data_IF_237875802235
#
_entry.id   IF_237875802235
#
_cell.length_a   1.000
_cell.length_b   1.000
_cell.length_c   1.000
_cell.angle_alpha   90.00
_cell.angle_beta   90.00
_cell.angle_gamma   90.00
#
_symmetry.space_group_name_H-M   'P 1'
#
loop_
_entity.id
_entity.type
_entity.pdbx_description
1 polymer ?
#
# COMPACT_ATOMS: atom_id res chain seq x y z
N UNK A 1 44.89 17.42 -7.17
CA UNK A 1 44.22 18.83 -6.81
C UNK A 1 42.88 18.97 -7.46
N UNK A 2 41.63 19.23 -6.81
CA UNK A 2 40.76 19.05 -6.89
C UNK A 2 40.08 18.82 -7.97
N UNK A 3 39.33 17.50 -7.58
CA UNK A 3 38.20 16.87 -8.32
C UNK A 3 37.11 17.15 -7.59
N UNK A 4 35.97 18.21 -8.93
CA UNK A 4 34.84 18.81 -8.68
C UNK A 4 33.46 17.53 -8.33
N UNK A 5 33.25 17.31 -6.63
CA UNK A 5 32.17 16.95 -6.58
C UNK A 5 30.79 17.40 -7.30
N UNK A 6 30.66 16.78 -8.34
CA UNK A 6 28.94 16.98 -9.01
C UNK A 6 28.16 16.43 -8.06
N UNK A 7 27.41 17.24 -7.02
CA UNK A 7 26.13 16.72 -6.06
C UNK A 7 25.15 16.77 -7.00
N UNK A 8 24.48 15.60 -7.41
CA UNK A 8 22.80 15.67 -7.91
C UNK A 8 22.36 15.74 -6.63
N UNK A 9 21.70 16.51 -6.85
CA UNK A 9 20.57 17.26 -5.89
C UNK A 9 19.04 16.57 -6.03
N UNK A 10 18.82 15.30 -5.20
CA UNK A 10 17.65 14.74 -5.16
C UNK A 10 16.74 15.92 -5.08
N UNK A 11 15.22 15.73 -6.10
CA UNK A 11 14.02 16.48 -5.92
C UNK A 11 13.48 15.85 -5.02
N UNK A 12 12.73 16.18 -3.69
CA UNK A 12 12.17 15.51 -2.73
C UNK A 12 10.70 15.31 -2.60
N UNK A 13 10.03 14.43 -3.74
CA UNK A 13 8.62 14.88 -4.22
C UNK A 13 8.11 14.50 -2.95
N UNK A 14 7.24 15.62 -2.71
CA UNK A 14 6.20 15.65 -1.08
C UNK A 14 4.96 15.07 -1.68
N UNK A 15 4.83 14.24 -1.27
CA UNK A 15 3.53 13.32 -1.00
C UNK A 15 3.56 12.94 0.56
N UNK A 16 2.34 13.07 1.37
CA UNK A 16 2.59 12.82 2.60
C UNK A 16 2.68 11.28 3.08
N UNK A 17 3.32 11.00 3.79
CA UNK A 17 4.03 9.59 3.76
C UNK A 17 5.41 9.39 2.85
N UNK A 18 6.37 10.18 3.52
CA UNK A 18 7.93 9.86 2.94
C UNK A 18 8.27 8.64 3.20
N UNK A 19 7.79 7.15 1.95
CA UNK A 19 8.46 6.04 1.49
C UNK A 19 9.95 6.20 1.43
N UNK A 20 10.80 6.38 2.24
CA UNK A 20 12.18 6.33 2.31
C UNK A 20 12.82 4.91 1.53
N UNK A 21 12.89 5.54 0.23
CA UNK A 21 13.26 4.74 -0.63
C UNK A 21 15.09 4.52 -0.34
N UNK A 22 15.84 3.43 0.21
CA UNK A 22 17.33 3.42 0.08
C UNK A 22 17.53 2.40 -0.13
N UNK A 23 18.59 1.77 -0.54
CA UNK A 23 19.16 0.86 -1.25
C UNK A 23 20.50 -0.06 -0.06
N UNK A 24 20.19 -1.21 -0.18
CA UNK A 24 21.07 -2.14 0.78
C UNK A 24 21.90 -2.94 -0.19
N UNK A 25 23.60 -2.98 0.01
CA UNK A 25 24.41 -4.13 -0.56
C UNK A 25 23.80 -5.38 0.64
N UNK A 26 23.66 -6.19 0.19
CA UNK A 26 23.41 -7.57 0.47
C UNK A 26 23.85 -8.54 0.61
N UNK A 27 24.40 -8.54 -0.40
CA UNK A 27 25.09 -10.09 -0.97
C UNK A 27 26.69 -9.75 -2.05
N UNK A 28 27.60 -10.24 -1.87
CA UNK A 28 28.48 -10.88 -2.89
C UNK A 28 29.03 -12.31 -2.68
N UNK A 29 29.21 -12.25 -4.10
CA UNK A 29 29.78 -13.90 -4.53
C UNK A 29 30.56 -14.17 -5.22
N UNK A 30 31.44 -15.31 -5.23
CA UNK A 30 32.66 -15.88 -6.81
C UNK A 30 33.48 -15.46 -5.91
N UNK A 31 34.76 -16.27 -7.11
CA UNK A 31 36.17 -15.92 -6.62
C UNK A 31 36.47 -14.59 -7.52
N UNK A 32 37.69 -14.33 -7.51
CA UNK A 32 38.33 -13.29 -7.92
C UNK A 32 38.31 -13.38 -9.45
N UNK A 33 37.86 -12.38 -10.44
CA UNK A 33 37.99 -12.83 -11.70
C UNK A 33 36.22 -12.62 -11.89
N UNK A 34 35.50 -13.40 -11.18
CA UNK A 34 34.42 -13.56 -11.47
C UNK A 34 33.29 -13.76 -10.54
N UNK A 35 33.77 -12.11 -9.47
CA UNK A 35 32.78 -11.41 -7.90
C UNK A 35 31.43 -11.03 -8.71
N UNK A 36 30.40 -11.05 -7.74
CA UNK A 36 29.02 -10.30 -8.22
C UNK A 36 28.36 -9.53 -7.10
N UNK A 37 28.50 -8.59 -7.08
CA UNK A 37 27.63 -7.28 -5.83
C UNK A 37 26.81 -7.43 -6.17
N UNK A 38 25.46 -7.47 -5.28
CA UNK A 38 24.41 -7.19 -4.95
C UNK A 38 23.67 -6.65 -4.35
N UNK A 39 22.83 -5.87 -4.97
CA UNK A 39 22.64 -4.57 -4.28
C UNK A 39 20.85 -4.28 -4.55
N UNK A 40 20.05 -3.98 -3.41
CA UNK A 40 18.70 -4.02 -3.43
C UNK A 40 18.11 -2.83 -2.95
N UNK A 41 17.02 -2.24 -4.26
CA UNK A 41 16.22 -1.08 -3.05
C UNK A 41 15.31 -1.40 -2.69
N UNK A 42 14.85 -0.75 -1.88
CA UNK A 42 13.95 -1.04 -0.14
C UNK A 42 12.43 -1.06 -0.68
N UNK A 43 12.02 -0.63 -1.61
CA UNK A 43 10.70 -0.22 -2.49
C UNK A 43 10.37 -1.77 -3.38
N UNK A 44 9.31 -2.15 -2.39
CA UNK A 44 8.64 -3.13 -3.05
C UNK A 44 7.15 -3.20 -4.12
N UNK A 45 7.43 -3.45 -5.18
CA UNK A 45 6.27 -3.65 -5.71
C UNK A 45 5.12 -5.25 -5.83
N UNK A 46 3.88 -4.36 -4.74
CA UNK A 46 2.85 -5.68 -4.81
C UNK A 46 2.43 -5.81 -6.54
N UNK A 47 2.53 -7.21 -6.99
CA UNK A 47 2.53 -7.84 -8.65
C UNK A 47 1.51 -8.58 -8.41
N UNK A 48 0.71 -8.72 -7.22
CA UNK A 48 -0.58 -9.53 -7.16
C UNK A 48 -1.67 -9.94 -8.17
N UNK A 49 -1.78 -10.42 -8.95
CA UNK A 49 -3.02 -10.35 -9.93
C UNK A 49 -4.11 -10.36 -8.88
N UNK A 50 -5.37 -9.83 -9.93
CA UNK A 50 -6.61 -9.43 -9.13
C UNK A 50 -7.32 -11.07 -8.66
N UNK A 51 -6.96 -11.50 -9.60
CA UNK A 51 -7.32 -12.99 -8.84
C UNK A 51 -7.11 -13.86 -8.23
N UNK A 52 -5.99 -13.44 -7.40
CA UNK A 52 -5.33 -13.88 -6.58
C UNK A 52 -5.63 -12.86 -5.38
N UNK A 53 -6.26 -11.70 -5.36
CA UNK A 53 -6.64 -10.98 -4.25
C UNK A 53 -7.12 -11.87 -3.29
N UNK A 54 -6.84 -11.69 -1.61
CA UNK A 54 -7.43 -12.27 -0.87
C UNK A 54 -6.92 -13.56 -0.57
N UNK A 55 -5.99 -14.06 -1.17
CA UNK A 55 -5.45 -15.39 -1.13
C UNK A 55 -4.26 -15.40 -0.17
N UNK A 56 -4.08 -16.16 0.05
CA UNK A 56 -3.17 -16.68 1.30
C UNK A 56 -1.34 -16.56 0.60
N UNK A 57 -1.55 -16.41 -0.56
CA UNK A 57 -0.26 -15.62 -1.12
C UNK A 57 -0.14 -14.82 -1.65
N UNK A 58 1.28 -13.93 -2.00
CA UNK A 58 1.06 -12.27 -2.59
C UNK A 58 2.14 -12.61 -3.57
N UNK A 59 2.15 -11.51 -4.31
CA UNK A 59 3.53 -11.59 -5.67
C UNK A 59 4.05 -10.12 -5.19
N UNK A 60 5.49 -10.69 -4.48
CA UNK A 60 5.78 -8.93 -4.38
C UNK A 60 7.33 -8.86 -5.48
N UNK A 61 7.61 -8.06 -5.50
CA UNK A 61 8.51 -7.60 -6.50
C UNK A 61 9.49 -6.40 -5.88
N UNK A 62 10.66 -6.81 -5.97
CA UNK A 62 12.15 -5.77 -5.54
C UNK A 62 13.16 -6.24 -6.96
N UNK A 63 13.51 -4.90 -6.83
CA UNK A 63 14.49 -4.44 -8.08
C UNK A 63 16.30 -4.69 -7.16
N UNK A 64 16.92 -5.42 -7.98
CA UNK A 64 17.99 -5.91 -7.37
C UNK A 64 19.04 -5.31 -8.70
N UNK A 65 19.97 -4.82 -8.07
CA UNK A 65 21.30 -4.02 -8.98
C UNK A 65 22.51 -5.84 -8.58
N UNK A 66 23.08 -5.72 -10.18
CA UNK A 66 23.77 -6.46 -10.16
C UNK A 66 25.10 -6.06 -10.74
N UNK A 67 26.37 -5.80 -9.80
CA UNK A 67 27.41 -5.41 -10.41
C UNK A 67 28.46 -7.10 -11.17
N UNK A 68 29.12 -7.05 -12.37
CA UNK A 68 29.91 -8.33 -12.32
C UNK A 68 31.17 -7.74 -12.54
N UNK A 69 32.34 -8.66 -12.51
CA UNK A 69 33.85 -8.54 -12.55
C UNK A 69 33.55 -9.10 -13.71
N UNK A 70 33.68 -9.81 -14.18
CA UNK A 70 33.96 -10.95 -15.31
C UNK A 70 33.79 -10.53 -16.94
N UNK A 71 34.89 -10.17 -17.30
CA UNK A 71 34.87 -9.92 -18.62
C UNK A 71 33.52 -10.24 -19.95
N UNK A 72 33.17 -11.23 -19.80
CA UNK A 72 32.09 -12.28 -20.33
C UNK A 72 30.25 -11.79 -19.85
N UNK A 73 30.70 -10.95 -18.99
CA UNK A 73 29.24 -10.96 -18.22
C UNK A 73 29.30 -9.16 -18.26
N UNK A 74 27.64 -9.18 -18.63
CA UNK A 74 27.41 -7.67 -18.95
C UNK A 74 28.27 -6.91 -17.61
N UNK A 75 28.22 -5.07 -17.68
CA UNK A 75 28.86 -4.44 -17.08
C UNK A 75 28.33 -4.52 -15.39
N UNK A 76 26.34 -4.30 -15.95
CA UNK A 76 25.73 -4.48 -14.79
C UNK A 76 24.38 -5.21 -15.29
N UNK A 77 23.61 -5.58 -14.48
CA UNK A 77 22.17 -6.01 -14.48
C UNK A 77 21.24 -5.29 -13.60
N UNK A 78 19.97 -4.45 -14.10
CA UNK A 78 18.85 -4.66 -12.82
C UNK A 78 17.59 -5.48 -13.27
N UNK A 79 17.41 -6.37 -12.23
CA UNK A 79 16.86 -7.60 -12.20
C UNK A 79 15.52 -7.05 -11.49
N UNK A 80 14.39 -7.62 -12.07
CA UNK A 80 13.32 -7.36 -11.21
C UNK A 80 12.69 -8.57 -10.85
N UNK A 81 13.23 -8.95 -9.49
CA UNK A 81 12.74 -10.39 -8.66
C UNK A 81 11.29 -10.03 -8.21
N UNK A 82 10.40 -11.27 -9.14
CA UNK A 82 9.38 -11.29 -8.34
C UNK A 82 9.38 -13.22 -7.52
N UNK A 83 8.78 -12.74 -6.51
CA UNK A 83 8.35 -13.63 -5.63
C UNK A 83 7.12 -14.43 -4.60
N UNK A 84 6.49 -15.29 -4.30
CA UNK A 84 5.34 -15.42 -3.71
C UNK A 84 5.94 -15.74 -2.24
N UNK A 85 5.08 -14.74 -1.65
CA UNK A 85 5.28 -14.19 -0.41
C UNK A 85 3.69 -14.80 0.47
N UNK A 86 4.00 -15.31 1.64
CA UNK A 86 2.60 -15.19 2.24
C UNK A 86 1.94 -14.09 2.98
N UNK A 87 0.41 -14.07 2.55
CA UNK A 87 -0.36 -12.78 3.13
C UNK A 87 -0.17 -12.97 5.05
N UNK A 88 0.23 -11.32 5.08
CA UNK A 88 0.16 -11.26 6.28
C UNK A 88 -1.35 -11.30 7.08
N UNK A 89 -2.26 -11.19 6.41
CA UNK A 89 -3.61 -10.94 6.54
C UNK A 89 -4.37 -12.17 6.27
N UNK A 90 -5.29 -12.70 6.95
CA UNK A 90 -6.07 -13.82 7.40
C UNK A 90 -7.22 -13.43 6.64
N UNK A 91 -7.98 -14.13 5.07
CA UNK A 91 -9.19 -13.44 4.77
C UNK A 91 -9.95 -14.96 4.84
N UNK A 92 -9.93 -15.79 6.14
CA UNK A 92 -10.61 -16.97 6.33
C UNK A 92 -10.01 -18.10 5.77
N UNK A 93 -8.76 -18.28 5.30
CA UNK A 93 -8.23 -19.68 4.56
C UNK A 93 -7.02 -19.86 5.30
N UNK A 94 -6.83 -19.63 6.35
CA UNK A 94 -5.79 -19.86 7.45
C UNK A 94 -4.58 -19.28 6.57
N UNK A 95 -3.37 -18.86 7.08
CA UNK A 95 -2.53 -18.39 6.62
C UNK A 95 -1.65 -19.29 7.05
N UNK A 96 -0.13 -19.98 5.69
CA UNK A 96 0.93 -20.83 5.99
C UNK A 96 1.84 -20.55 6.82
N UNK A 97 2.32 -21.71 7.37
CA UNK A 97 3.36 -21.02 8.49
C UNK A 97 4.62 -20.15 7.47
N UNK A 98 5.53 -19.76 8.29
CA UNK A 98 6.52 -18.87 7.36
C UNK A 98 7.60 -19.72 7.00
N UNK A 99 8.02 -19.70 5.92
CA UNK A 99 9.50 -20.42 5.43
C UNK A 99 9.83 -20.33 6.35
N UNK A 100 10.77 -21.90 6.75
CA UNK A 100 12.61 -21.01 7.14
C UNK A 100 13.79 -20.45 6.39
N UNK A 101 14.57 -19.64 7.01
CA UNK A 101 15.58 -19.03 6.34
C UNK A 101 16.26 -19.55 4.83
N UNK A 102 16.54 -20.79 5.48
CA UNK A 102 17.15 -21.69 4.08
C UNK A 102 16.16 -22.62 3.20
N UNK A 103 14.73 -22.45 3.75
CA UNK A 103 13.80 -23.17 2.36
C UNK A 103 14.28 -22.55 1.43
N UNK A 104 13.60 -23.67 0.29
CA UNK A 104 13.60 -22.58 -0.70
C UNK A 104 12.46 -21.68 -1.24
N UNK A 105 12.65 -20.82 -2.15
CA UNK A 105 12.01 -19.82 -2.24
C UNK A 105 11.50 -20.29 -3.82
N UNK A 106 10.21 -19.90 -4.42
CA UNK A 106 9.53 -19.62 -5.44
C UNK A 106 9.36 -18.29 -5.72
N UNK A 107 10.40 -17.90 -7.14
CA UNK A 107 10.69 -16.44 -8.34
C UNK A 107 10.34 -16.53 -9.32
N UNK A 108 10.75 -15.61 -9.89
CA UNK A 108 10.52 -15.41 -11.34
C UNK A 108 11.38 -14.35 -11.30
N UNK A 109 11.96 -13.80 -12.83
CA UNK A 109 12.07 -12.56 -13.62
C UNK A 109 10.79 -12.16 -13.68
N UNK A 110 10.72 -10.81 -13.39
CA UNK A 110 9.35 -10.23 -13.68
C UNK A 110 9.62 -9.10 -14.96
N UNK A 111 8.99 -8.55 -15.59
CA UNK A 111 9.09 -7.95 -17.06
C UNK A 111 9.72 -6.38 -16.64
N UNK A 112 10.59 -5.80 -17.28
CA UNK A 112 11.20 -4.70 -17.38
C UNK A 112 12.91 -4.41 -16.60
N UNK A 113 13.42 -5.58 -16.12
CA UNK A 113 14.62 -5.68 -16.70
C UNK A 113 15.63 -5.39 -17.31
N UNK A 114 16.84 -4.90 -17.12
CA UNK A 114 17.94 -4.67 -18.26
C UNK A 114 18.78 -4.95 -17.92
N UNK A 115 20.36 -4.82 -18.74
CA UNK A 115 21.37 -5.11 -18.62
C UNK A 115 22.56 -3.97 -19.64
N UNK A 116 23.37 -4.06 -18.92
CA UNK A 116 23.81 -2.61 -19.61
C UNK A 116 25.24 -3.84 -19.97
N UNK A 117 25.20 -4.24 -21.46
CA UNK A 117 26.60 -4.69 -22.05
C UNK A 117 27.82 -4.08 -22.37
N UNK A 118 28.44 -5.02 -21.88
CA UNK A 118 29.85 -4.45 -21.92
C UNK A 118 31.09 -4.37 -22.94
N UNK A 119 30.36 -4.57 -24.15
CA UNK A 119 31.03 -4.30 -25.21
C UNK A 119 30.84 -3.30 -26.20
N UNK A 120 29.24 -3.19 -26.29
CA UNK A 120 29.07 -1.60 -26.66
C UNK A 120 28.69 -0.69 -25.78
N UNK A 121 27.86 -0.50 -24.43
CA UNK A 121 27.63 -0.08 -23.35
C UNK A 121 26.26 0.10 -23.61
N UNK A 122 25.36 -0.43 -24.42
CA UNK A 122 24.14 -0.65 -25.09
C UNK A 122 22.98 -0.97 -23.35
N UNK A 123 22.28 -0.33 -23.31
CA UNK A 123 21.36 -1.06 -22.45
C UNK A 123 20.44 -2.24 -23.18
N UNK A 124 20.52 -3.21 -22.86
CA UNK A 124 19.13 -4.01 -23.27
C UNK A 124 18.17 -4.81 -22.32
N UNK A 125 16.95 -5.02 -22.48
CA UNK A 125 15.65 -5.73 -22.12
C UNK A 125 16.03 -7.14 -21.80
N UNK A 126 16.04 -7.62 -20.31
CA UNK A 126 15.85 -8.88 -20.22
C UNK A 126 14.65 -9.44 -20.37
N UNK A 127 14.37 -10.53 -20.64
CA UNK A 127 12.87 -10.70 -20.87
C UNK A 127 12.81 -11.37 -19.38
N UNK A 128 11.57 -11.19 -19.25
CA UNK A 128 10.69 -12.06 -18.10
C UNK A 128 11.01 -13.78 -18.14
N UNK A 129 11.01 -14.35 -16.93
CA UNK A 129 10.99 -15.64 -16.60
C UNK A 129 10.45 -16.36 -16.12
N UNK A 130 9.98 -17.68 -16.26
CA UNK A 130 9.20 -19.01 -15.59
C UNK A 130 9.42 -18.58 -14.42
N UNK A 131 8.02 -19.30 -13.70
CA UNK A 131 8.38 -19.49 -11.98
C UNK A 131 9.21 -20.59 -12.00
N UNK A 132 10.28 -20.72 -10.90
CA UNK A 132 10.98 -21.45 -10.80
C UNK A 132 11.68 -21.58 -9.21
N UNK A 133 11.77 -22.57 -8.32
CA UNK A 133 11.94 -22.88 -7.10
C UNK A 133 13.92 -22.76 -7.01
N UNK A 134 13.99 -22.01 -5.75
CA UNK A 134 15.39 -21.32 -5.88
C UNK A 134 15.91 -21.56 -4.90
N UNK A 135 17.42 -22.01 -4.26
CA UNK A 135 17.71 -22.02 -2.35
C UNK A 135 19.03 -21.49 -3.19
N UNK A 136 19.81 -20.53 -3.82
CA UNK A 136 20.71 -19.69 -3.39
C UNK A 136 20.65 -18.68 -2.94
N UNK A 137 21.68 -18.65 -2.13
CA UNK A 137 21.98 -17.37 -0.50
C UNK A 137 21.28 -16.27 -1.28
N UNK A 138 21.57 -15.67 -2.25
CA UNK A 138 21.36 -14.15 -2.83
C UNK A 138 19.34 -13.97 -2.78
N UNK A 139 19.15 -15.39 -3.38
CA UNK A 139 17.38 -15.34 -3.71
C UNK A 139 16.71 -15.40 -2.34
N UNK A 140 17.43 -16.35 -1.27
CA UNK A 140 17.02 -16.09 0.03
C UNK A 140 16.92 -14.86 0.38
N UNK A 141 17.94 -14.16 0.76
CA UNK A 141 17.84 -12.67 0.84
C UNK A 141 17.11 -12.16 0.72
N UNK A 142 16.95 -11.92 -1.10
CA UNK A 142 16.37 -10.77 -1.87
C UNK A 142 14.52 -10.89 -1.39
N UNK A 143 14.28 -12.41 -1.03
CA UNK A 143 12.89 -13.30 -0.80
C UNK A 143 12.69 -12.64 0.62
N UNK A 144 13.59 -12.54 1.67
CA UNK A 144 13.27 -11.86 2.95
C UNK A 144 12.93 -10.64 2.49
N UNK A 145 13.75 -9.27 1.99
CA UNK A 145 13.68 -8.05 1.78
C UNK A 145 12.33 -7.61 0.72
N UNK A 146 12.10 -8.42 -0.02
CA UNK A 146 10.54 -8.56 -0.90
C UNK A 146 9.64 -8.96 0.28
N UNK A 147 9.11 -9.60 1.39
CA UNK A 147 8.19 -10.25 1.58
C UNK A 147 7.99 -9.78 2.69
N UNK A 148 8.90 -8.64 3.72
CA UNK A 148 8.77 -8.35 4.63
C UNK A 148 9.14 -6.76 4.54
N UNK A 149 8.46 -5.97 3.39
CA UNK A 149 8.45 -4.73 3.03
C UNK A 149 8.24 -3.56 4.11
N UNK A 150 6.95 -3.82 5.00
CA UNK A 150 6.95 -3.08 6.20
C UNK A 150 7.82 -3.22 7.36
N UNK A 151 8.51 -4.30 7.92
CA UNK A 151 9.66 -4.48 8.33
C UNK A 151 10.68 -3.95 8.16
N UNK A 152 11.13 -3.89 6.38
CA UNK A 152 12.22 -3.10 6.15
C UNK A 152 12.04 -1.56 6.00
N UNK A 153 11.15 -1.53 5.86
CA UNK A 153 10.87 0.04 5.48
C UNK A 153 10.95 0.88 7.35
N UNK A 154 10.43 0.18 8.47
CA UNK A 154 10.86 0.54 9.72
C UNK A 154 11.68 0.53 10.22
N UNK A 155 12.83 -0.39 9.47
CA UNK A 155 14.36 -0.63 9.96
C UNK A 155 15.06 0.70 9.21
N UNK A 156 14.46 1.09 7.80
CA UNK A 156 15.45 2.06 6.96
C UNK A 156 14.52 3.40 8.10
N UNK A 157 13.35 3.57 8.34
CA UNK A 157 12.82 4.72 9.18
C UNK A 157 13.47 4.62 10.68
N UNK A 158 13.89 3.63 11.59
CA UNK A 158 14.47 3.68 12.73
C UNK A 158 16.17 3.91 12.75
N UNK A 159 16.33 3.35 11.72
CA UNK A 159 17.81 3.37 11.46
C UNK A 159 18.41 5.28 10.51
N UNK A 160 17.49 5.94 10.51
CA UNK A 160 17.66 7.34 9.29
C UNK A 160 17.51 8.30 10.79
N UNK A 161 19.13 9.03 11.33
CA UNK A 161 18.65 9.69 12.04
C UNK A 161 19.29 11.23 11.20
N UNK A 162 18.33 12.05 10.87
CA UNK A 162 18.83 13.18 10.47
C UNK A 162 19.29 12.66 8.82
N UNK A 163 20.84 13.54 8.72
CA UNK A 163 22.07 12.99 7.59
C UNK A 163 22.62 11.68 7.80
N UNK A 164 22.29 11.18 8.89
CA UNK A 164 22.82 9.97 8.82
C UNK A 164 22.66 8.60 9.00
N UNK A 165 23.11 7.52 8.42
CA UNK A 165 22.29 5.98 8.66
C UNK A 165 23.18 5.30 9.46
N UNK A 166 22.27 4.98 10.61
CA UNK A 166 22.97 3.73 11.62
C UNK A 166 22.47 2.30 11.04
N UNK A 167 24.08 2.33 10.05
CA UNK A 167 23.94 0.47 10.05
C UNK A 167 23.81 -0.55 11.41
N UNK A 168 23.79 -0.42 12.30
CA UNK A 168 24.25 -1.29 13.06
C UNK A 168 22.70 -1.68 13.97
N UNK A 169 22.02 -0.23 13.89
CA UNK A 169 20.63 -0.18 14.40
C UNK A 169 19.67 -1.02 13.17
N UNK A 170 19.98 -0.59 12.45
CA UNK A 170 19.32 -1.36 10.92
C UNK A 170 19.31 -2.62 10.99
N UNK A 171 20.78 -3.58 10.86
CA UNK A 171 20.89 -4.88 10.99
C UNK A 171 20.19 -5.39 12.39
N UNK A 172 19.80 -5.03 13.36
CA UNK A 172 19.30 -4.80 14.59
C UNK A 172 17.78 -5.09 14.29
N UNK A 173 17.22 -4.49 13.60
CA UNK A 173 15.76 -4.46 13.62
C UNK A 173 15.74 -5.81 12.21
N UNK A 174 16.61 -6.08 11.15
CA UNK A 174 16.22 -6.94 10.13
C UNK A 174 16.62 -8.16 10.90
N UNK A 175 17.56 -8.50 12.02
CA UNK A 175 17.50 -9.83 12.46
C UNK A 175 16.11 -10.36 12.86
N UNK A 176 15.27 -9.53 13.44
CA UNK A 176 13.71 -9.77 13.83
C UNK A 176 13.09 -10.70 12.83
N UNK A 177 13.56 -10.70 11.44
CA UNK A 177 12.80 -10.90 10.66
C UNK A 177 13.53 -11.99 9.72
N UNK A 178 14.32 -12.50 10.71
CA UNK A 178 15.74 -13.94 10.44
C UNK A 178 16.82 -13.29 9.63
N UNK A 179 17.20 -12.03 9.09
CA UNK A 179 18.30 -11.68 8.68
C UNK A 179 19.77 -12.42 9.53
N UNK A 180 20.67 -13.16 9.27
CA UNK A 180 21.61 -13.77 9.93
C UNK A 180 22.85 -13.51 9.38
N UNK A 181 22.91 -12.03 8.61
CA UNK A 181 24.16 -11.90 8.46
C UNK A 181 23.97 -10.31 7.43
N UNK A 182 24.71 -9.17 8.87
CA UNK A 182 24.91 -7.93 7.99
C UNK A 182 24.77 -7.51 6.81
N UNK A 183 23.86 -6.31 6.48
CA UNK A 183 23.91 -5.71 4.94
C UNK A 183 23.85 -4.25 5.15
N UNK A 184 24.25 -3.54 4.19
CA UNK A 184 25.04 -2.30 4.49
C UNK A 184 23.77 -1.71 3.78
N UNK A 185 23.20 -0.94 4.79
CA UNK A 185 22.58 0.69 3.85
C UNK A 185 23.43 1.53 3.12
N UNK A 186 22.81 1.97 1.89
CA UNK A 186 23.27 2.68 1.13
C UNK A 186 22.14 3.57 0.44
N UNK A 187 22.73 4.38 -0.41
CA UNK A 187 22.23 5.65 -1.85
C UNK A 187 22.66 5.23 -2.53
N UNK A 188 22.49 4.81 -3.79
CA UNK A 188 23.16 5.17 -5.26
C UNK A 188 22.38 4.13 -6.50
N UNK A 189 22.90 4.42 -7.37
CA UNK A 189 22.39 4.48 -8.41
C UNK A 189 23.33 2.81 -9.00
N UNK A 190 22.81 1.94 -10.24
CA UNK A 190 23.85 1.45 -10.62
C UNK A 190 25.63 1.54 -10.89
N UNK A 191 25.76 3.01 -11.55
CA UNK A 191 27.03 3.61 -12.35
C UNK A 191 27.45 3.90 -10.49
N UNK A 192 26.73 4.41 -9.56
CA UNK A 192 27.42 4.76 -8.65
C UNK A 192 28.00 3.45 -7.39
N UNK A 193 27.12 2.32 -7.80
CA UNK A 193 27.11 1.30 -6.86
C UNK A 193 28.52 0.18 -8.20
N UNK A 194 28.74 0.35 -9.08
CA UNK A 194 29.70 0.06 -10.23
C UNK A 194 31.16 0.51 -9.82
N UNK A 195 31.19 1.84 -9.53
CA UNK A 195 32.33 2.58 -9.11
C UNK A 195 32.71 2.31 -7.54
N UNK A 196 31.90 1.81 -6.60
CA UNK A 196 31.73 1.17 -5.37
C UNK A 196 32.50 -0.05 -5.18
N UNK A 197 32.18 -1.03 -6.36
CA UNK A 197 32.65 -2.17 -6.50
C UNK A 197 34.03 -1.98 -6.71
N UNK A 198 34.39 -1.49 -8.33
CA UNK A 198 35.61 -1.74 -8.90
C UNK A 198 36.45 -0.68 -7.61
N UNK A 199 36.13 0.28 -6.72
CA UNK A 199 37.47 1.09 -5.62
C UNK A 199 36.83 0.35 -4.14
N UNK A 200 36.43 -0.13 -3.97
CA UNK A 200 36.20 -0.76 -2.57
C UNK A 200 36.43 -1.95 -2.44
N UNK A 201 35.12 -2.82 -3.85
CA UNK A 201 34.77 -4.30 -3.05
C UNK A 201 35.80 -5.49 -3.60
N UNK A 202 36.45 -4.60 -4.68
CA UNK A 202 37.49 -5.43 -5.77
C UNK A 202 38.68 -4.58 -5.83
N UNK A 203 39.15 -4.05 -5.00
CA UNK A 203 40.56 -2.89 -4.64
C UNK A 203 41.53 -3.47 -5.17
N UNK A 204 42.45 -3.16 -6.44
CA UNK A 204 43.67 -3.33 -6.59
C UNK A 204 42.68 -4.69 -8.34
N UNK A 205 41.97 -5.51 -8.57
CA UNK A 205 41.55 -5.11 -9.72
C UNK A 205 41.42 -4.31 -11.03
N UNK A 206 41.89 -4.76 -12.10
CA UNK A 206 41.77 -3.64 -13.22
C UNK A 206 40.68 -4.59 -14.42
N UNK A 207 39.43 -3.02 -13.84
CA UNK A 207 37.76 -2.98 -14.89
C UNK A 207 37.94 -3.66 -16.05
N UNK A 208 37.65 -4.72 -16.49
CA UNK A 208 37.67 -4.87 -18.47
C UNK A 208 36.74 -4.14 -18.81
N UNK A 209 37.69 -3.25 -20.00
CA UNK A 209 36.62 -2.23 -20.95
C UNK A 209 37.20 -2.57 -22.29
N UNK A 210 36.48 -3.69 -22.73
CA UNK A 210 36.22 -4.63 -23.73
C UNK A 210 35.66 -3.17 -24.87
N UNK A 211 35.00 -1.94 -24.29
CA UNK A 211 34.92 -1.10 -25.28
C UNK A 211 35.21 -0.30 -25.83
N UNK A 212 36.64 0.31 -25.16
CA UNK A 212 37.45 0.97 -24.96
C UNK A 212 36.81 2.69 -24.31
N UNK A 213 35.41 2.14 -23.87
CA UNK A 213 34.52 4.16 -23.78
C UNK A 213 35.01 4.39 -22.21
N UNK A 214 35.33 3.57 -21.39
CA UNK A 214 35.86 3.81 -19.86
C UNK A 214 37.17 4.26 -19.89
N UNK A 215 37.63 4.31 -20.13
CA UNK A 215 39.09 4.74 -20.31
C UNK A 215 39.38 5.86 -21.40
N UNK A 216 37.84 6.08 -22.45
CA UNK A 216 38.41 7.41 -22.83
C UNK A 216 37.66 8.48 -22.25
N UNK A 217 38.07 10.23 -22.15
CA UNK A 217 37.59 10.85 -21.39
C UNK A 217 36.33 11.16 -22.96
N UNK A 218 34.72 11.43 -22.59
CA UNK A 218 33.64 12.21 -23.63
C UNK A 218 34.74 13.43 -23.69
N UNK A 219 34.68 13.51 -24.89
CA UNK A 219 34.30 15.20 -26.17
C UNK A 219 33.59 16.18 -24.84
N UNK A 220 33.65 17.16 -25.49
CA UNK A 220 32.80 18.77 -25.19
C UNK A 220 31.57 18.39 -25.83
N UNK A 221 31.52 18.10 -27.14
CA UNK A 221 30.23 17.27 -27.83
C UNK A 221 29.30 16.34 -27.45
N UNK A 222 29.88 15.32 -26.91
CA UNK A 222 29.25 14.02 -26.42
C UNK A 222 28.73 14.84 -25.05
N UNK A 223 29.36 15.51 -23.89
CA UNK A 223 28.89 15.97 -22.79
C UNK A 223 28.05 17.02 -23.15
N UNK A 224 27.99 17.71 -24.13
CA UNK A 224 27.09 18.40 -24.57
C UNK A 224 25.58 18.10 -24.85
N UNK A 225 25.44 16.93 -25.92
CA UNK A 225 24.63 15.69 -26.34
C UNK A 225 23.94 15.04 -25.44
N UNK A 226 24.60 14.63 -23.88
CA UNK A 226 24.17 14.01 -23.52
C UNK A 226 23.69 14.80 -22.27
N UNK A 227 23.94 16.27 -21.17
CA UNK A 227 23.13 17.21 -21.17
C UNK A 227 21.67 17.62 -21.52
N UNK A 228 21.72 17.60 -22.69
CA UNK A 228 20.87 18.23 -23.09
C UNK A 228 19.66 16.66 -23.49
N UNK A 229 20.38 15.69 -23.59
CA UNK A 229 19.28 14.24 -23.54
C UNK A 229 18.43 14.37 -21.95
N UNK A 230 19.67 14.72 -20.72
CA UNK A 230 18.94 14.79 -19.50
C UNK A 230 18.10 15.72 -19.62
N UNK A 231 18.07 17.08 -20.03
CA UNK A 231 17.36 18.10 -19.58
C UNK A 231 16.03 17.81 -20.55
N UNK A 232 15.92 17.22 -21.15
CA UNK A 232 14.95 16.61 -22.23
C UNK A 232 13.98 15.80 -21.21
N UNK A 233 14.59 14.60 -20.93
CA UNK A 233 13.99 13.36 -19.97
C UNK A 233 13.79 14.41 -18.45
N UNK A 234 14.23 15.51 -17.89
CA UNK A 234 13.83 15.74 -17.11
C UNK A 234 12.55 16.73 -17.37
N UNK A 235 12.67 17.36 -18.21
CA UNK A 235 11.74 17.96 -19.02
C UNK A 235 10.12 17.15 -18.94
N UNK A 236 10.40 16.03 -19.69
CA UNK A 236 9.19 14.74 -19.64
C UNK A 236 8.69 14.11 -18.66
N UNK A 237 9.39 14.12 -17.66
CA UNK A 237 9.21 13.58 -16.24
C UNK A 237 8.41 14.92 -15.53
N UNK A 238 8.51 16.07 -15.87
CA UNK A 238 7.79 17.20 -14.93
C UNK A 238 6.70 17.38 -15.66
N UNK A 239 6.45 16.92 -17.00
CA UNK A 239 5.48 17.29 -17.35
C UNK A 239 4.50 15.88 -17.20
N UNK A 240 4.75 14.79 -16.84
CA UNK A 240 4.24 13.19 -16.37
C UNK A 240 3.95 13.52 -15.74
N UNK A 241 4.76 14.27 -14.20
CA UNK A 241 4.22 13.64 -13.07
C UNK A 241 3.12 14.83 -12.48
N UNK A 242 3.45 16.18 -13.29
CA UNK A 242 2.14 17.02 -12.96
C UNK A 242 1.00 16.46 -13.61
N UNK A 243 0.76 15.69 -14.95
CA UNK A 243 -0.26 15.30 -15.71
C UNK A 243 -0.73 14.10 -14.58
N UNK A 244 -0.41 13.64 -13.72
CA UNK A 244 -0.47 12.33 -12.82
C UNK A 244 -1.23 13.04 -11.15
N UNK A 245 -0.51 14.13 -11.27
CA UNK A 245 -0.73 15.07 -10.08
C UNK A 245 -2.44 15.12 -9.96
N UNK A 246 -2.20 16.24 -11.48
CA UNK A 246 -3.92 16.69 -11.87
C UNK A 246 -4.55 15.24 -11.86
N UNK A 247 -4.58 13.98 -12.44
CA UNK A 247 -5.60 13.37 -12.36
C UNK A 247 -5.94 12.36 -11.23
N UNK A 248 -4.72 12.31 -10.24
CA UNK A 248 -5.00 11.26 -9.61
C UNK A 248 -5.18 11.92 -8.02
N UNK A 249 -5.04 13.19 -7.76
CA UNK A 249 -4.74 14.13 -6.69
C UNK A 249 -6.31 14.44 -5.99
N UNK A 250 -7.15 14.58 -6.80
CA UNK A 250 -8.03 14.66 -6.58
C UNK A 250 -9.41 13.32 -6.03
N UNK A 251 -8.96 12.30 -6.77
CA UNK A 251 -9.33 10.97 -5.97
C UNK A 251 -8.45 10.36 -4.87
N UNK A 252 -7.20 10.82 -4.50
CA UNK A 252 -6.64 10.07 -3.43
C UNK A 252 -7.20 11.36 -2.10
N UNK A 253 -7.83 12.55 -2.61
CA UNK A 253 -8.43 13.35 -1.47
C UNK A 253 -9.52 13.22 -0.45
N UNK A 254 -10.10 12.78 -2.07
CA UNK A 254 -11.54 11.89 -2.29
C UNK A 254 -11.54 10.43 -1.48
N UNK A 255 -10.67 9.68 -1.48
CA UNK A 255 -10.85 8.52 -0.82
C UNK A 255 -10.25 8.44 0.79
N UNK A 256 -9.28 9.54 1.05
CA UNK A 256 -8.93 9.90 2.64
C UNK A 256 -9.57 10.46 2.86
N UNK A 257 -10.49 11.30 2.51
CA UNK A 257 -11.64 12.06 3.12
C UNK A 257 -12.68 11.10 3.79
N UNK A 258 -12.78 9.90 2.80
CA UNK A 258 -13.79 9.10 3.31
C UNK A 258 -13.56 8.04 3.91
N UNK A 259 -12.25 7.44 3.96
CA UNK A 259 -11.28 6.87 5.41
C UNK A 259 -11.64 7.21 6.64
N UNK A 260 -10.86 9.14 6.41
CA UNK A 260 -11.48 9.56 8.21
C UNK A 260 -12.86 9.60 8.53
N UNK A 261 -13.56 9.64 7.33
CA UNK A 261 -15.26 9.52 8.07
C UNK A 261 -15.23 8.52 8.76
N UNK A 262 -14.53 7.09 7.64
CA UNK A 262 -15.00 5.52 8.13
C UNK A 262 -14.58 5.75 9.84
N UNK A 263 -13.63 6.36 10.01
CA UNK A 263 -12.76 6.70 11.83
C UNK A 263 -13.66 7.25 12.75
N UNK A 264 -14.18 8.48 12.18
CA UNK A 264 -15.44 9.07 12.99
C UNK A 264 -16.93 8.32 13.57
N UNK A 265 -17.08 7.39 12.22
CA UNK A 265 -18.03 7.19 12.06
C UNK A 265 -17.80 5.67 13.52
N UNK A 266 -16.96 4.86 13.15
CA UNK A 266 -16.99 3.95 13.86
C UNK A 266 -16.86 4.27 15.61
N UNK A 267 -15.93 5.48 16.04
CA UNK A 267 -16.51 5.73 16.90
C UNK A 267 -17.30 6.29 17.27
N UNK A 268 -18.61 7.06 16.77
CA UNK A 268 -19.58 7.67 16.99
C UNK A 268 -20.30 5.81 17.24
N UNK A 269 -20.15 5.13 16.71
CA UNK A 269 -20.93 3.78 17.17
C UNK A 269 -20.66 2.95 18.36
N UNK A 270 -19.38 3.43 18.68
CA UNK A 270 -18.74 2.98 19.87
C UNK A 270 -18.95 1.40 20.55
N UNK A 271 -18.54 1.06 19.45
CA UNK A 271 -19.01 -0.60 19.51
C UNK A 271 -19.90 -1.47 19.67
N UNK A 272 -21.55 -0.37 19.46
CA UNK A 272 -22.91 -0.76 19.89
C UNK A 272 -23.20 -2.33 19.02
N UNK A 273 -23.64 -3.43 18.96
CA UNK A 273 -24.27 -4.59 18.48
C UNK A 273 -25.55 -4.14 17.42
N UNK A 274 -25.34 -4.43 16.14
CA UNK A 274 -25.94 -4.11 15.32
C UNK A 274 -27.09 -5.06 14.53
N UNK A 275 -28.22 -5.13 14.71
CA UNK A 275 -29.33 -5.89 14.17
C UNK A 275 -28.42 -6.28 12.27
N UNK A 276 -28.91 -7.39 11.76
CA UNK A 276 -28.95 -7.49 10.43
C UNK A 276 -29.20 -6.62 9.27
N UNK A 277 -30.74 -5.88 9.91
CA UNK A 277 -31.38 -4.78 9.11
C UNK A 277 -30.38 -3.50 9.11
N UNK A 278 -30.13 -3.18 10.79
CA UNK A 278 -28.80 -2.04 10.81
C UNK A 278 -27.76 -2.04 10.15
N UNK A 279 -27.23 -3.42 10.04
CA UNK A 279 -25.88 -3.48 9.70
C UNK A 279 -25.82 -3.66 7.93
N UNK A 280 -26.89 -3.93 6.93
CA UNK A 280 -27.46 -3.63 5.88
C UNK A 280 -27.63 -2.32 5.28
N UNK A 281 -28.75 -1.79 5.87
CA UNK A 281 -28.80 -0.08 5.86
C UNK A 281 -27.32 0.73 6.14
N UNK A 282 -26.35 0.56 7.04
CA UNK A 282 -25.50 1.01 7.09
C UNK A 282 -24.19 0.94 5.98
N UNK A 283 -24.23 -0.38 5.15
CA UNK A 283 -23.26 -0.71 3.91
C UNK A 283 -23.43 0.23 2.85
N UNK A 284 -25.07 0.94 2.99
CA UNK A 284 -25.71 1.31 1.89
C UNK A 284 -25.25 3.33 2.12
N UNK A 285 -25.97 2.89 3.11
CA UNK A 285 -25.86 4.63 3.85
C UNK A 285 -24.56 5.26 4.73
N UNK A 286 -24.08 4.39 5.06
CA UNK A 286 -22.47 5.45 5.78
C UNK A 286 -21.82 6.58 5.04
N UNK A 287 -21.50 7.44 5.11
CA UNK A 287 -21.12 8.65 4.24
C UNK A 287 -21.90 9.11 3.22
N UNK A 288 -22.96 9.06 3.08
CA UNK A 288 -24.18 9.75 2.44
C UNK A 288 -24.58 11.07 3.60
N UNK A 289 -24.95 12.31 2.67
CA UNK A 289 -25.53 13.44 3.23
C UNK A 289 -26.64 13.39 3.40
N UNK A 290 -26.70 14.18 4.63
CA UNK A 290 -28.01 14.53 5.13
C UNK A 290 -29.40 14.73 4.09
N UNK A 291 -29.02 16.09 2.95
CA UNK A 291 -29.55 15.88 2.06
C UNK A 291 -30.39 15.13 1.35
N UNK A 292 -29.25 13.59 0.75
CA UNK A 292 -29.39 12.84 0.23
C UNK A 292 -30.55 11.67 0.62
N UNK A 293 -29.92 11.50 2.04
CA UNK A 293 -31.10 10.78 3.22
C UNK A 293 -32.42 11.64 2.47
N UNK A 294 -32.40 12.65 2.94
CA UNK A 294 -33.95 13.47 3.38
C UNK A 294 -34.44 13.56 2.02
N UNK A 295 -33.81 13.65 0.49
CA UNK A 295 -34.11 13.34 -0.35
C UNK A 295 -35.00 12.05 -1.08
N UNK A 296 -34.64 10.80 -0.78
CA UNK A 296 -34.84 9.88 -0.42
C UNK A 296 -35.81 8.95 0.14
N UNK A 297 -35.83 8.93 1.20
CA UNK A 297 -36.79 9.11 2.63
C UNK A 297 -37.58 9.85 2.72
N UNK A 298 -37.49 11.00 2.77
CA UNK A 298 -38.58 12.15 3.02
C UNK A 298 -38.05 13.05 3.60
N UNK A 299 -38.93 13.59 4.15
CA UNK A 299 -38.72 14.73 5.33
C UNK A 299 -38.54 14.26 6.87
N UNK A 300 -37.38 13.73 7.35
CA UNK A 300 -37.53 13.59 8.95
C UNK A 300 -37.66 14.30 9.91
N UNK A 301 -38.08 13.59 11.18
CA UNK A 301 -38.37 14.36 12.53
C UNK A 301 -37.07 14.30 12.85
N UNK A 302 -36.46 16.05 13.31
CA UNK A 302 -34.65 16.36 13.04
C UNK A 302 -34.53 16.61 14.85
N UNK A 303 -33.71 16.54 15.77
CA UNK A 303 -33.52 16.37 16.50
C UNK A 303 -31.35 16.83 16.56
N UNK A 304 -30.47 17.61 17.12
CA UNK A 304 -29.07 17.68 17.10
C UNK A 304 -28.65 18.02 18.78
N UNK A 305 -27.65 17.26 19.05
CA UNK A 305 -26.75 17.14 19.95
C UNK A 305 -25.16 17.12 19.75
N UNK A 306 -25.06 18.62 19.78
CA UNK A 306 -23.58 19.05 19.90
C UNK A 306 -23.89 18.94 17.90
N UNK A 307 -22.24 18.21 17.71
CA UNK A 307 -21.90 17.88 16.64
C UNK A 307 -22.45 16.59 15.81
N UNK A 308 -23.99 16.32 16.13
CA UNK A 308 -24.76 14.93 15.89
C UNK A 308 -26.14 15.65 15.81
N UNK A 309 -26.53 14.93 14.07
CA UNK A 309 -28.02 15.18 14.31
C UNK A 309 -28.58 13.84 14.24
N UNK A 310 -29.86 13.68 14.25
CA UNK A 310 -30.49 12.70 14.26
C UNK A 310 -31.83 12.72 13.40
N UNK A 311 -31.74 11.84 12.56
CA UNK A 311 -32.73 12.25 11.60
C UNK A 311 -33.95 10.87 11.94
N UNK A 312 -35.20 11.11 12.48
CA UNK A 312 -35.68 9.79 12.35
C UNK A 312 -36.84 10.45 11.91
N UNK A 313 -37.34 8.39 11.05
CA UNK A 313 -38.94 8.43 10.20
C UNK A 313 -39.68 7.14 11.19
N UNK A 314 -40.25 7.82 11.61
CA UNK A 314 -41.29 7.04 12.35
C UNK A 314 -42.70 6.75 11.53
N UNK A 315 -43.15 5.44 11.63
CA UNK A 315 -44.93 4.92 11.64
C UNK A 315 -45.36 4.04 12.55
N UNK A 316 -46.03 4.55 13.05
CA UNK A 316 -47.08 3.93 14.02
C UNK A 316 -48.37 3.48 13.99
N UNK A 317 -48.96 2.84 14.59
CA UNK A 317 -50.32 2.04 14.37
C UNK A 317 -51.03 1.41 15.48
N UNK A 318 -51.55 1.99 16.37
CA UNK A 318 -52.16 1.64 17.56
C UNK A 318 -53.80 1.88 17.65
N UNK A 319 -54.27 0.71 17.70
CA UNK A 319 -55.84 0.28 17.77
C UNK A 319 -56.19 -0.86 19.07
N UNK A 320 -55.21 -0.22 20.10
CA UNK A 320 -55.64 -0.39 21.09
C UNK A 320 -56.51 0.23 22.05
N UNK A 321 -57.68 -0.94 22.10
CA UNK A 321 -58.77 -0.18 23.13
C UNK A 321 -58.47 -1.17 24.89
N UNK A 322 -58.77 -0.17 25.46
CA UNK A 322 -58.78 -0.70 26.78
C UNK A 322 -60.50 -0.59 27.56
N UNK A 323 -60.62 -2.06 27.80
CA UNK A 323 -62.41 -2.64 28.00
C UNK A 323 -62.06 -2.47 29.27
N UNK A 324 -63.38 -1.86 30.44
CA UNK A 324 -63.59 -1.87 31.76
C UNK A 324 -64.52 -3.66 32.03
N UNK A 325 -63.75 -4.53 32.48
CA UNK A 325 -64.76 -5.37 32.41
C UNK A 325 -65.04 -5.07 34.16
N UNK A 326 -66.21 -5.63 34.30
CA UNK A 326 -67.22 -5.62 36.11
C UNK A 326 -65.93 -6.61 36.74
N UNK A 327 -65.49 -5.83 37.52
CA UNK A 327 -64.25 -6.07 38.05
C UNK A 327 -63.38 -5.40 38.60
N UNK A 328 -63.25 -4.25 38.11
CA UNK A 328 -61.80 -3.61 37.74
C UNK A 328 -60.58 -3.85 37.07
N UNK A 329 -60.72 -4.67 36.01
CA UNK A 329 -59.41 -5.74 35.46
C UNK A 329 -59.66 -4.80 33.61
N UNK A 330 -58.97 -4.60 33.69
CA UNK A 330 -58.74 -3.63 32.34
C UNK A 330 -58.01 -4.71 31.42
N UNK A 331 -59.03 -5.01 30.25
CA UNK A 331 -58.12 -5.75 29.14
C UNK A 331 -58.53 -5.06 27.76
N UNK A 332 -56.71 -5.03 27.68
CA UNK A 332 -56.30 -4.51 26.35
C UNK A 332 -56.69 -5.13 25.04
N UNK A 333 -57.67 -4.88 24.31
CA UNK A 333 -57.85 -5.70 23.20
C UNK A 333 -57.12 -4.58 21.92
N UNK A 334 -56.52 -5.15 20.54
CA UNK A 334 -56.09 -4.30 19.66
C UNK A 334 -54.77 -5.37 18.93
N UNK A 335 -54.69 -3.85 17.75
CA UNK A 335 -52.96 -4.18 17.45
C UNK A 335 -52.40 -3.01 17.28
N UNK A 336 -50.79 -3.33 18.02
CA UNK A 336 -50.12 -1.78 17.99
C UNK A 336 -49.09 -2.34 17.28
N UNK A 337 -48.28 -2.01 16.41
CA UNK A 337 -46.98 -2.12 16.22
C UNK A 337 -46.71 -0.15 15.98
N UNK A 338 -44.83 -0.34 16.18
CA UNK A 338 -43.98 1.14 15.79
C UNK A 338 -42.80 0.84 15.27
N UNK A 339 -42.73 1.48 14.02
CA UNK A 339 -41.37 1.66 14.06
C UNK A 339 -40.44 3.22 13.57
N UNK A 340 -39.15 3.10 14.08
CA UNK A 340 -38.50 4.17 14.35
C UNK A 340 -37.35 4.08 13.52
N UNK A 341 -36.87 4.70 11.97
CA UNK A 341 -35.58 4.36 11.86
C UNK A 341 -34.83 5.88 12.14
N UNK A 342 -33.56 5.98 12.56
CA UNK A 342 -33.03 7.05 12.58
C UNK A 342 -31.64 7.06 12.39
N UNK A 343 -31.10 7.71 11.43
CA UNK A 343 -29.98 8.01 10.88
C UNK A 343 -29.10 9.04 11.16
N UNK A 344 -28.29 8.63 11.93
CA UNK A 344 -27.34 9.39 12.92
C UNK A 344 -26.28 10.16 12.12
N UNK A 345 -26.29 11.22 11.58
CA UNK A 345 -25.32 12.10 10.81
C UNK A 345 -24.16 13.20 12.06
N UNK A 346 -22.69 13.19 11.01
CA UNK A 346 -22.23 13.78 11.93
C UNK A 346 -21.33 14.37 10.64
N UNK A 347 -20.52 15.80 10.93
CA UNK A 347 -20.19 16.44 10.56
C UNK A 347 -18.15 15.87 9.74
N UNK A 348 -18.59 16.15 8.36
CA UNK A 348 -16.71 15.14 7.81
C UNK A 348 -15.63 16.44 8.17
N UNK A 349 -14.49 16.40 7.33
CA UNK A 349 -13.71 17.32 7.77
C UNK A 349 -13.99 18.47 7.19
N UNK A 350 -14.78 18.27 5.99
CA UNK A 350 -15.05 19.75 5.47
C UNK A 350 -16.20 20.68 5.98
N UNK A 351 -17.09 19.94 7.37
CA UNK A 351 -18.23 20.24 7.83
C UNK A 351 -19.23 20.49 7.05
N UNK A 352 -19.52 18.85 6.36
CA UNK A 352 -20.67 18.21 5.86
C UNK A 352 -21.33 17.05 6.26
N UNK A 353 -22.30 17.08 6.75
CA UNK A 353 -22.81 16.07 7.44
C UNK A 353 -23.42 14.68 7.02
N UNK A 354 -22.84 14.20 7.25
CA UNK A 354 -22.52 12.70 6.62
C UNK A 354 -23.50 11.35 7.63
N UNK A 355 -24.53 10.69 7.12
CA UNK A 355 -24.68 9.54 7.75
C UNK A 355 -23.31 8.69 8.48
N UNK A 356 -23.53 8.23 9.83
CA UNK A 356 -22.36 7.91 10.67
C UNK A 356 -22.98 6.29 11.09
N UNK A 357 -24.29 6.10 11.52
CA UNK A 357 -24.65 5.46 12.11
C UNK A 357 -26.45 5.24 11.90
N UNK A 358 -26.47 3.79 11.37
CA UNK A 358 -28.50 3.78 11.39
C UNK A 358 -28.45 2.89 12.61
N UNK A 359 -30.34 3.70 13.03
CA UNK A 359 -30.36 3.05 14.03
C UNK A 359 -32.36 2.35 14.26
N UNK A 360 -32.36 1.50 14.35
CA UNK A 360 -34.21 0.65 13.68
C UNK A 360 -34.31 0.38 15.29
N UNK A 361 -35.54 1.14 15.28
CA UNK A 361 -36.20 0.31 16.79
C UNK A 361 -37.78 0.04 16.39
N UNK A 362 -38.10 -1.28 16.94
CA UNK A 362 -39.00 -1.47 16.19
C UNK A 362 -39.93 -2.41 17.37
N UNK A 363 -41.57 -1.99 17.48
CA UNK A 363 -42.04 -2.71 18.58
C UNK A 363 -43.56 -3.12 18.08
N UNK A 364 -43.51 -4.49 18.76
CA UNK A 364 -45.39 -4.91 18.40
C UNK A 364 -46.02 -5.65 19.06
N UNK A 365 -47.11 -5.82 19.32
CA UNK A 365 -47.69 -6.36 20.28
C UNK A 365 -48.51 -7.80 19.06
N UNK A 366 -47.80 -7.73 17.81
CA UNK A 366 -48.14 -9.01 17.14
C UNK A 366 -46.85 -9.54 16.71
N UNK A 367 -46.00 -9.86 17.66
CA UNK A 367 -44.53 -10.43 17.05
C UNK A 367 -44.19 -10.46 15.40
N UNK A 368 -44.22 -8.48 15.10
CA UNK A 368 -43.71 -8.37 13.91
C UNK A 368 -42.32 -8.38 13.92
N UNK A 369 -41.59 -8.65 12.47
CA UNK A 369 -40.10 -8.64 12.92
C UNK A 369 -39.92 -7.23 12.65
N UNK A 370 -38.30 -7.01 12.81
CA UNK A 370 -38.46 -5.09 12.48
C UNK A 370 -38.62 -4.86 11.04
N UNK A 371 -38.46 -5.76 9.89
CA UNK A 371 -38.59 -5.77 8.64
C UNK A 371 -39.95 -5.53 8.27
N UNK A 372 -41.00 -6.11 8.79
CA UNK A 372 -42.15 -6.21 8.05
C UNK A 372 -42.97 -4.89 9.35
N UNK A 373 -42.38 -4.54 10.01
CA UNK A 373 -42.86 -3.19 10.71
C UNK A 373 -42.39 -2.06 10.23
N UNK A 374 -41.18 -2.30 9.87
CA UNK A 374 -40.50 -0.86 9.20
C UNK A 374 -40.87 -0.96 8.02
N UNK A 375 -41.85 -1.80 6.48
CA UNK A 375 -41.73 -1.82 5.70
C UNK A 375 -42.21 -0.20 5.13
N UNK A 376 -41.56 -0.29 3.38
CA UNK A 376 -41.24 1.17 3.24
C UNK A 376 -40.67 1.96 4.06
N UNK A 377 -40.23 2.12 5.00
CA UNK A 377 -39.12 2.75 5.72
C UNK A 377 -37.53 2.20 5.31
N UNK A 378 -37.03 1.23 5.22
CA UNK A 378 -36.06 0.52 4.67
C UNK A 378 -35.73 0.69 3.26
N UNK A 379 -35.79 2.08 2.76
CA UNK A 379 -35.53 2.17 1.10
C UNK A 379 -33.88 2.40 1.41
N UNK A 380 -33.64 1.48 0.02
CA UNK A 380 -32.07 1.52 -0.39
C UNK A 380 -32.14 2.44 -1.41
N UNK A 381 -31.41 3.37 -2.40
CA UNK A 381 -31.55 3.89 -3.24
C UNK A 381 -30.86 2.79 -4.26
N UNK A 382 -31.46 2.33 -5.35
CA UNK A 382 -31.82 1.28 -6.01
C UNK A 382 -30.53 0.93 -6.63
N UNK A 383 -30.54 -0.44 -7.47
CA UNK A 383 -30.15 -0.89 -8.17
C UNK A 383 -30.27 -0.61 -8.96
#
# INVERSE_FOLDING_TARGET
MMRSISTFFFVTLGFGHSVFAADVFFHMQGGSGNRQAFFANTLVDDRTPVSMLMGSIEIKQINVTVIYENAQQPEWAEMRLQFECISKVDFGKGIPEPAAWTDPVKMRLGEGGTILRRSDLKIESTPAGTWQTASSPVLLKAHKLACNPDEVNAAVRASSTGKTLDSALFNTELRKIGFTEDVTLMNGSAPEFLELAWTRLWAGSKRPDPSGKWAKQATPEEKAAAMAKVAEIQKQLGELTQKTKQAYEPKIQAAESKFDFDKVAAKLRNGREMNRTESQMLMVWQGRLEEEVASIVGRPSMTATGNVHFLSYGKDYDTRAAYDYKGGTYVTNGVYWSCDIQFVTAPDQQGAFRVADVRIRADSNMNLSANDACEGLLHVPGN
#
